data_IF_291425315062
#
_entry.id   IF_291425315062
#
_cell.length_a   1.000
_cell.length_b   1.000
_cell.length_c   1.000
_cell.angle_alpha   90.00
_cell.angle_beta   90.00
_cell.angle_gamma   90.00
#
_symmetry.space_group_name_H-M   'P 1'
#
loop_
_entity.id
_entity.type
_entity.pdbx_description
1 polymer ?
#
# COMPACT_ATOMS: atom_id res chain seq x y z
N UNK A 1 23.09 -21.84 -2.38
CA UNK A 1 22.50 -21.61 -3.82
C UNK A 1 21.93 -20.02 -3.82
N UNK A 2 22.29 -19.92 -4.54
CA UNK A 2 22.32 -17.97 -5.41
C UNK A 2 21.15 -17.87 -5.76
N UNK A 3 20.21 -16.93 -5.43
CA UNK A 3 18.97 -16.70 -6.01
C UNK A 3 18.85 -15.41 -7.30
N UNK A 4 19.52 -15.18 -7.76
CA UNK A 4 20.06 -13.96 -8.13
C UNK A 4 18.96 -12.88 -9.12
N UNK A 5 17.95 -13.37 -9.07
CA UNK A 5 16.61 -12.91 -9.57
C UNK A 5 15.81 -12.03 -8.64
N UNK A 6 16.12 -10.62 -8.55
CA UNK A 6 15.57 -9.30 -7.51
C UNK A 6 14.93 -8.58 -8.04
N UNK A 7 13.64 -7.63 -7.76
CA UNK A 7 12.84 -6.59 -7.88
C UNK A 7 13.11 -5.46 -6.68
N UNK A 8 13.84 -4.39 -7.07
CA UNK A 8 13.75 -3.52 -6.56
C UNK A 8 13.09 -2.72 -6.05
N UNK A 9 12.46 -2.40 -4.82
CA UNK A 9 10.91 -1.71 -5.47
C UNK A 9 11.20 -0.33 -4.24
N UNK A 10 11.05 1.00 -5.19
CA UNK A 10 11.75 2.54 -4.62
C UNK A 10 9.98 3.04 -3.82
N UNK A 11 10.53 3.27 -2.28
CA UNK A 11 9.24 3.23 -1.29
C UNK A 11 9.42 4.99 -1.42
N UNK A 12 10.62 5.97 -1.87
CA UNK A 12 10.61 7.00 -2.22
C UNK A 12 9.54 7.30 -3.66
N UNK A 13 9.46 6.70 -4.62
CA UNK A 13 8.73 6.96 -5.63
C UNK A 13 6.97 6.63 -5.46
N UNK A 14 6.92 5.61 -4.43
CA UNK A 14 5.58 5.30 -4.09
C UNK A 14 4.90 6.81 -3.43
N UNK A 15 6.01 7.28 -2.14
CA UNK A 15 5.71 8.26 -1.36
C UNK A 15 5.39 9.42 -2.37
N UNK A 16 6.22 9.86 -3.33
CA UNK A 16 5.69 10.99 -4.41
C UNK A 16 4.71 10.71 -5.05
N UNK A 17 4.23 9.72 -5.60
CA UNK A 17 3.35 9.50 -6.22
C UNK A 17 1.96 9.79 -5.28
N UNK A 18 1.92 9.17 -4.08
CA UNK A 18 0.67 9.54 -3.02
C UNK A 18 0.86 10.73 -2.79
N UNK A 19 1.82 11.71 -2.71
CA UNK A 19 1.94 13.12 -3.00
C UNK A 19 1.22 14.01 -3.67
N UNK A 20 1.19 13.90 -5.42
CA UNK A 20 0.84 14.02 -5.81
C UNK A 20 -0.49 13.79 -6.52
N UNK A 21 -0.77 12.18 -5.80
CA UNK A 21 -1.97 11.95 -5.86
C UNK A 21 -3.06 12.83 -4.84
N UNK A 22 -2.40 13.02 -3.54
CA UNK A 22 -3.19 14.35 -2.95
C UNK A 22 -3.41 15.93 -3.03
N UNK A 23 -2.26 16.55 -3.70
CA UNK A 23 -2.59 17.71 -4.31
C UNK A 23 -3.20 18.22 -5.27
N UNK A 24 -3.84 16.77 -5.95
CA UNK A 24 -4.50 16.71 -7.19
C UNK A 24 -6.54 16.02 -6.53
N UNK A 25 -6.25 15.39 -5.28
CA UNK A 25 -7.59 14.97 -4.52
C UNK A 25 -8.41 15.80 -4.22
N UNK A 26 -8.30 17.59 -3.80
CA UNK A 26 -9.09 18.76 -3.36
C UNK A 26 -8.74 17.95 -1.76
N UNK A 27 -10.10 17.89 -1.29
CA UNK A 27 -10.99 17.35 -0.21
C UNK A 27 -11.42 15.49 -0.42
N UNK A 28 -11.01 14.93 -1.57
CA UNK A 28 -11.84 13.59 -1.35
C UNK A 28 -10.35 12.72 -0.64
N UNK A 29 -11.16 11.83 -0.11
CA UNK A 29 -9.96 10.46 0.79
C UNK A 29 -9.60 9.75 -0.45
N UNK A 30 -8.56 9.28 -0.10
CA UNK A 30 -7.21 8.57 -1.28
C UNK A 30 -7.06 7.35 -0.26
N UNK A 31 -7.82 6.36 -1.04
CA UNK A 31 -7.60 4.86 -0.98
C UNK A 31 -6.84 4.38 -1.60
N UNK A 32 -5.18 4.24 -1.21
CA UNK A 32 -4.18 3.45 -1.13
C UNK A 32 -4.49 1.38 -2.05
N UNK A 33 -4.51 1.33 -3.18
CA UNK A 33 -5.22 0.14 -3.95
C UNK A 33 -3.94 -0.70 -3.88
N UNK A 34 -3.93 -1.94 -2.88
CA UNK A 34 -2.67 -2.85 -2.23
C UNK A 34 -3.38 -4.05 -2.84
N UNK A 35 -4.15 -4.57 -3.64
CA UNK A 35 -4.34 -5.93 -4.13
C UNK A 35 -3.13 -6.82 -4.54
N UNK A 36 -3.25 -7.69 -4.88
CA UNK A 36 -2.02 -8.81 -5.33
C UNK A 36 -1.12 -8.64 -4.73
N UNK A 37 -1.07 -8.62 -3.13
CA UNK A 37 0.08 -8.24 -2.32
C UNK A 37 0.79 -7.32 -3.16
N UNK A 38 -0.11 -6.14 -2.54
CA UNK A 38 0.32 -4.52 -3.66
C UNK A 38 1.21 -4.57 -4.81
N UNK A 39 0.02 -5.38 -5.86
CA UNK A 39 0.76 -5.50 -7.25
C UNK A 39 2.46 -6.29 -7.59
N UNK A 40 2.56 -7.07 -6.35
CA UNK A 40 4.21 -7.86 -6.55
C UNK A 40 4.90 -6.71 -5.86
N UNK A 41 4.49 -5.70 -5.45
CA UNK A 41 6.12 -4.79 -4.30
C UNK A 41 5.86 -5.50 -2.88
N UNK A 42 5.02 -6.29 -2.36
CA UNK A 42 4.87 -6.48 -1.23
C UNK A 42 4.18 -5.97 -0.27
N UNK A 43 2.87 -6.56 0.15
CA UNK A 43 2.00 -5.91 1.01
C UNK A 43 2.54 -4.40 2.41
N UNK A 44 3.24 -5.64 2.82
CA UNK A 44 3.56 -4.88 4.54
C UNK A 44 5.43 -4.21 4.07
N UNK A 45 5.95 -3.71 2.51
CA UNK A 45 7.18 -3.43 2.14
C UNK A 45 6.57 -2.37 2.11
N UNK A 46 5.28 -1.88 1.41
CA UNK A 46 4.80 -0.39 1.17
C UNK A 46 4.48 0.34 1.66
N UNK A 47 3.68 -0.53 2.73
CA UNK A 47 3.11 0.23 4.05
C UNK A 47 3.31 1.54 4.60
N UNK A 48 4.83 1.32 4.58
CA UNK A 48 5.33 2.86 5.38
C UNK A 48 5.65 4.18 3.96
N UNK A 49 5.42 3.41 2.70
CA UNK A 49 5.16 4.52 1.93
C UNK A 49 4.00 4.75 1.36
N UNK A 50 2.87 4.51 2.26
CA UNK A 50 1.63 4.74 2.33
C UNK A 50 0.48 5.48 3.51
N UNK A 51 1.35 5.54 3.96
CA UNK A 51 1.14 5.80 5.20
C UNK A 51 -0.03 7.06 5.58
N UNK A 52 0.39 7.93 4.46
CA UNK A 52 -0.96 9.26 4.10
C UNK A 52 -1.66 9.19 3.58
N UNK A 53 -1.93 7.85 3.16
CA UNK A 53 -3.64 7.50 2.57
C UNK A 53 -4.46 7.04 4.05
N UNK A 54 -5.56 7.69 3.31
CA UNK A 54 -6.85 7.40 4.23
C UNK A 54 -7.25 6.11 4.49
N UNK A 55 -6.90 5.46 4.03
CA UNK A 55 -6.75 3.60 3.78
C UNK A 55 -6.57 3.03 2.52
N UNK A 56 -6.57 1.80 2.81
CA UNK A 56 -5.97 0.68 1.74
C UNK A 56 -7.61 0.18 1.04
N UNK A 57 -7.01 -0.35 -0.29
CA UNK A 57 -8.17 -1.05 -0.80
C UNK A 57 -7.51 -2.22 -1.34
N UNK A 58 -7.93 -3.11 -1.44
CA UNK A 58 -7.69 -4.53 -1.32
C UNK A 58 -9.04 -6.08 -2.08
N UNK A 59 -8.64 -6.77 -2.41
CA UNK A 59 -9.76 -7.89 -2.56
C UNK A 59 -8.92 -9.04 -2.06
N UNK A 60 -8.22 -9.53 -1.22
CA UNK A 60 -8.18 -10.43 -0.56
C UNK A 60 -8.69 -10.72 1.24
N UNK A 61 -9.20 -11.30 1.57
CA UNK A 61 -9.80 -11.49 3.04
C UNK A 61 -8.42 -11.33 3.76
N UNK A 62 -7.54 -12.38 3.34
CA UNK A 62 -6.66 -12.77 4.49
C UNK A 62 -5.49 -11.91 4.35
N UNK A 63 -5.18 -10.93 3.41
CA UNK A 63 -4.28 -9.56 3.28
C UNK A 63 -4.99 -8.60 4.48
N UNK A 64 -6.32 -8.90 4.62
CA UNK A 64 -7.03 -7.50 5.03
C UNK A 64 -7.02 -8.02 6.57
N UNK A 65 -7.30 -9.24 7.02
CA UNK A 65 -7.15 -9.88 8.16
C UNK A 65 -5.54 -9.29 8.72
N UNK A 66 -4.47 -9.65 8.32
CA UNK A 66 -3.06 -9.46 8.26
C UNK A 66 -3.30 -8.59 8.45
N UNK A 67 -3.41 -7.08 7.88
CA UNK A 67 -3.65 -5.83 7.97
C UNK A 67 -3.77 -5.77 9.73
N UNK A 68 -4.95 -6.27 9.98
CA UNK A 68 -5.55 -6.10 11.18
C UNK A 68 -5.12 -6.36 12.80
N UNK A 69 -4.69 -7.75 12.27
CA UNK A 69 -3.40 -8.32 13.20
C UNK A 69 -2.29 -7.28 13.53
N UNK A 70 -1.85 -7.09 12.69
CA UNK A 70 -0.67 -5.74 12.52
C UNK A 70 -1.00 -4.64 12.96
N UNK A 71 -2.33 -4.70 13.68
CA UNK A 71 -2.81 -3.23 14.44
C UNK A 71 -2.97 -2.02 13.14
N UNK A 72 -3.28 -2.30 11.64
CA UNK A 72 -3.04 -1.20 11.25
C UNK A 72 -4.94 -1.19 10.75
N UNK A 73 -4.68 0.66 11.55
CA UNK A 73 -6.20 0.89 12.00
C UNK A 73 -7.17 1.87 11.20
N UNK A 74 -6.36 2.17 9.96
CA UNK A 74 -7.32 3.08 9.06
C UNK A 74 -8.24 1.91 8.28
N UNK A 75 -8.90 2.98 7.19
CA UNK A 75 -9.68 2.32 6.87
C UNK A 75 -9.77 1.06 5.28
N UNK A 76 -10.47 -0.03 5.60
CA UNK A 76 -9.97 -0.91 5.09
C UNK A 76 -11.64 -1.06 4.15
N UNK A 77 -11.15 -1.24 2.45
CA UNK A 77 -12.41 -1.35 1.58
C UNK A 77 -11.78 -3.03 1.03
N UNK A 78 -12.59 -3.50 0.89
CA UNK A 78 -13.04 -4.93 0.19
C UNK A 78 -13.69 -4.99 -0.92
#
# INVERSE_FOLDING_TARGET
>A
MTRPILAQINLAALRANLVIARERADQAQILAVVKANAYGHGLLRVLPALADADGLALLELDAAIALRELHYARRILL
#
